data_IF_205012895375
#
_entry.id   IF_205012895375
#
_cell.length_a   1.000
_cell.length_b   1.000
_cell.length_c   1.000
_cell.angle_alpha   90.00
_cell.angle_beta   90.00
_cell.angle_gamma   90.00
#
_symmetry.space_group_name_H-M   'P 1'
#
loop_
_entity.id
_entity.type
_entity.pdbx_description
1 polymer ?
#
# COMPACT_ATOMS: atom_id res chain seq x y z
N UNK A 1 1.74 5.63 -12.57
CA UNK A 1 0.57 6.43 -12.04
C UNK A 1 -0.07 5.42 -10.69
N UNK A 2 -0.92 5.12 -10.00
CA UNK A 2 -1.34 4.08 -8.97
C UNK A 2 -2.74 4.50 -8.81
N UNK A 3 -3.59 2.53 -9.00
CA UNK A 3 -4.79 2.97 -8.97
C UNK A 3 -5.32 1.52 -7.82
N UNK A 4 -5.87 1.38 -7.25
CA UNK A 4 -6.64 0.51 -6.33
C UNK A 4 -7.52 0.03 -6.96
N UNK A 5 -7.94 -1.16 -7.44
CA UNK A 5 -8.94 -1.01 -8.26
C UNK A 5 -10.27 -2.15 -7.26
N UNK A 6 -9.87 -2.69 -6.75
CA UNK A 6 -10.86 -4.20 -5.78
C UNK A 6 -9.74 -4.04 -4.61
N UNK A 7 -10.67 -5.25 -3.88
CA UNK A 7 -10.05 -6.06 -2.44
C UNK A 7 -10.54 -7.35 -2.79
N UNK A 8 -9.56 -8.29 -2.67
CA UNK A 8 -10.13 -9.98 -3.27
C UNK A 8 -9.72 -10.73 -1.92
N UNK A 9 -10.79 -11.63 -1.63
CA UNK A 9 -10.44 -12.81 -0.55
C UNK A 9 -9.35 -13.96 -1.16
N UNK A 10 -8.64 -14.16 -0.51
CA UNK A 10 -7.55 -15.69 -0.96
C UNK A 10 -7.85 -16.31 0.15
N UNK A 11 -7.66 -17.76 -0.23
CA UNK A 11 -7.93 -18.88 0.90
C UNK A 11 -6.21 -19.74 1.10
N UNK A 12 -5.99 -19.56 -0.22
CA UNK A 12 -4.26 -19.99 0.32
C UNK A 12 -3.61 -19.20 0.59
N UNK A 13 -2.40 -19.30 1.49
CA UNK A 13 -1.72 -20.34 1.99
C UNK A 13 -2.97 -20.16 3.40
N UNK A 14 -3.43 -19.30 3.61
CA UNK A 14 -4.69 -19.05 4.62
C UNK A 14 -6.08 -18.04 4.29
N UNK A 15 -6.50 -18.05 5.00
CA UNK A 15 -8.01 -16.71 4.84
C UNK A 15 -7.30 -15.31 4.74
N UNK A 16 -7.08 -14.52 3.96
CA UNK A 16 -6.44 -13.31 3.73
C UNK A 16 -7.29 -12.63 2.50
N UNK A 17 -7.02 -10.82 3.25
CA UNK A 17 -7.23 -9.82 1.89
C UNK A 17 -6.68 -9.55 0.99
N UNK A 18 -6.26 -9.29 0.01
CA UNK A 18 -5.25 -8.92 -0.79
C UNK A 18 -5.99 -7.32 -1.30
N UNK A 19 -5.50 -6.03 -1.61
CA UNK A 19 -6.13 -5.32 -2.70
C UNK A 19 -5.34 -5.48 -4.13
N UNK A 20 -5.71 -5.16 -5.05
CA UNK A 20 -5.39 -5.63 -6.33
C UNK A 20 -5.01 -3.80 -6.58
N UNK A 21 -4.02 -3.88 -7.35
CA UNK A 21 -3.01 -2.36 -7.24
C UNK A 21 -2.56 -2.75 -8.91
N UNK A 22 -3.31 -1.73 -9.96
CA UNK A 22 -2.58 -1.23 -10.76
C UNK A 22 -1.53 -0.30 -11.20
N UNK A 23 -0.47 -0.71 -11.26
CA UNK A 23 0.87 0.09 -11.67
C UNK A 23 1.27 0.64 -13.04
N UNK A 24 1.31 2.21 -13.36
CA UNK A 24 1.84 2.29 -14.61
C UNK A 24 3.03 3.05 -14.44
N UNK A 25 4.14 2.51 -14.79
CA UNK A 25 5.43 2.97 -15.09
C UNK A 25 5.85 4.15 -15.80
N UNK A 26 6.53 4.99 -15.62
CA UNK A 26 7.41 6.12 -16.37
C UNK A 26 7.97 5.64 -17.94
N UNK A 27 8.01 4.19 -18.22
CA UNK A 27 8.48 3.51 -19.35
C UNK A 27 7.44 3.02 -19.93
N UNK A 28 6.66 3.04 -19.57
CA UNK A 28 5.12 2.78 -20.25
C UNK A 28 4.40 1.81 -19.68
N UNK A 29 5.33 0.34 -19.02
CA UNK A 29 5.03 -0.68 -18.56
C UNK A 29 3.75 -0.59 -17.30
N UNK A 30 2.93 -1.16 -17.74
CA UNK A 30 1.43 -1.57 -16.43
C UNK A 30 1.36 -2.60 -15.75
N UNK A 31 1.24 -2.87 -14.68
CA UNK A 31 1.22 -4.06 -14.31
C UNK A 31 0.42 -4.06 -13.19
N UNK A 32 -0.36 -5.25 -12.72
CA UNK A 32 -0.97 -5.29 -11.44
C UNK A 32 -0.33 -6.44 -10.44
N UNK A 33 -0.57 -5.76 -9.32
CA UNK A 33 0.13 -6.68 -7.91
C UNK A 33 -0.66 -6.78 -7.27
N UNK A 34 -0.52 -7.11 -6.27
CA UNK A 34 -1.19 -7.77 -4.75
C UNK A 34 -0.76 -7.77 -3.75
N UNK A 35 -1.52 -6.41 -3.05
CA UNK A 35 -1.02 -6.38 -1.49
C UNK A 35 -1.55 -6.34 -0.45
N UNK A 36 -1.55 -7.21 0.78
CA UNK A 36 -2.19 -6.98 1.89
C UNK A 36 -1.59 -6.00 2.85
N UNK A 37 -2.88 -5.51 3.57
CA UNK A 37 -2.94 -4.17 4.56
C UNK A 37 -1.22 -4.47 5.28
N UNK A 38 -1.09 -5.52 5.79
CA UNK A 38 0.31 -5.58 6.70
C UNK A 38 1.15 -5.02 6.09
N UNK A 39 1.60 -5.24 4.14
CA UNK A 39 2.35 -4.73 3.46
C UNK A 39 2.39 -3.22 3.38
N UNK A 40 1.19 -2.60 3.66
CA UNK A 40 1.34 -0.78 3.79
C UNK A 40 1.60 -0.61 5.31
N UNK A 41 1.36 -0.95 6.02
CA UNK A 41 1.79 -1.01 7.49
C UNK A 41 3.49 -1.10 7.54
N UNK A 42 3.89 -1.65 7.07
CA UNK A 42 5.72 -2.57 6.55
C UNK A 42 6.06 -1.49 6.24
N UNK A 43 5.63 -0.84 4.75
CA UNK A 43 5.89 0.41 4.38
C UNK A 43 5.67 1.51 5.37
N UNK A 44 4.83 2.10 5.53
CA UNK A 44 4.76 3.50 6.58
C UNK A 44 5.80 3.39 7.64
N UNK A 45 5.42 1.98 8.31
CA UNK A 45 7.05 2.22 9.75
C UNK A 45 8.02 2.69 8.74
N UNK A 46 8.80 1.84 7.87
CA UNK A 46 10.45 2.17 6.67
C UNK A 46 10.05 3.27 6.54
N UNK A 47 8.88 3.83 6.04
CA UNK A 47 9.15 4.94 5.41
C UNK A 47 8.82 6.65 6.58
N UNK A 48 8.71 6.24 7.88
CA UNK A 48 8.39 7.21 8.79
C UNK A 48 9.89 7.00 9.59
N UNK A 49 10.51 5.69 9.72
CA UNK A 49 12.04 5.68 10.34
C UNK A 49 13.18 6.17 8.85
N UNK A 50 13.16 6.24 7.77
CA UNK A 50 13.96 6.66 7.10
C UNK A 50 13.70 7.92 7.36
N UNK A 51 12.28 8.60 6.91
CA UNK A 51 12.29 10.26 6.79
C UNK A 51 11.42 11.04 8.40
N UNK A 52 12.33 10.69 9.05
CA UNK A 52 11.43 11.50 10.39
C UNK A 52 10.90 12.65 10.49
N UNK A 53 11.75 13.63 9.82
CA UNK A 53 11.36 14.99 9.77
C UNK A 53 9.85 15.12 8.92
N UNK A 54 10.26 14.61 7.73
CA UNK A 54 8.98 14.62 6.46
C UNK A 54 7.78 13.43 7.40
N UNK A 55 7.94 12.45 8.30
CA UNK A 55 7.22 11.86 8.62
C UNK A 55 6.20 12.88 10.10
N UNK A 56 7.07 13.79 10.18
CA UNK A 56 6.48 14.69 11.45
C UNK A 56 6.25 14.26 12.60
N UNK A 57 8.12 13.94 12.87
CA UNK A 57 7.92 12.86 14.55
C UNK A 57 8.70 14.01 15.32
N UNK A 58 9.36 15.16 14.56
CA UNK A 58 10.00 16.44 15.34
C UNK A 58 9.03 17.29 14.81
N UNK A 59 8.33 17.42 14.07
CA UNK A 59 7.47 18.86 14.03
C UNK A 59 6.57 18.50 13.11
N UNK A 60 4.98 17.92 13.20
CA UNK A 60 3.64 17.58 13.06
C UNK A 60 3.68 18.56 11.56
N UNK A 61 3.82 19.92 11.59
CA UNK A 61 4.53 20.81 10.15
C UNK A 61 4.91 20.37 9.28
N UNK A 62 5.81 19.56 9.65
CA UNK A 62 6.78 19.25 8.31
C UNK A 62 6.31 17.86 8.05
N UNK A 63 5.41 17.18 8.51
CA UNK A 63 4.57 16.38 7.74
C UNK A 63 4.20 16.06 6.62
N UNK A 64 4.99 15.06 5.64
CA UNK A 64 4.41 15.30 4.49
C UNK A 64 3.93 14.21 3.88
N UNK A 65 4.65 13.12 4.71
CA UNK A 65 4.15 11.37 4.31
C UNK A 65 2.47 11.25 4.95
N UNK A 66 2.47 10.94 3.69
CA UNK A 66 0.45 10.18 4.29
C UNK A 66 0.39 9.50 5.17
N UNK A 67 -0.73 9.81 5.89
CA UNK A 67 -1.18 8.67 6.63
C UNK A 67 -2.23 7.32 6.40
N UNK A 68 -1.36 6.17 6.18
CA UNK A 68 -2.26 5.43 6.43
C UNK A 68 -2.94 4.62 6.91
N UNK A 69 -4.46 4.43 6.66
CA UNK A 69 -5.81 4.25 7.27
C UNK A 69 -5.99 3.51 8.43
N UNK A 70 -5.79 3.29 9.73
CA UNK A 70 -5.82 3.03 10.91
C UNK A 70 -5.79 1.31 11.03
N UNK A 71 -5.34 0.91 11.98
CA UNK A 71 -5.55 -0.55 12.53
C UNK A 71 -6.83 -0.53 13.22
N UNK A 72 -8.20 -0.59 12.25
CA UNK A 72 -9.58 -1.22 12.47
C UNK A 72 -9.52 -2.58 13.73
N UNK A 73 -9.44 -2.43 14.80
CA UNK A 73 -9.26 -3.18 15.86
C UNK A 73 -10.86 -3.87 16.07
N UNK A 74 -11.59 -4.21 14.74
CA UNK A 74 -12.70 -5.40 15.43
C UNK A 74 -12.76 -6.58 15.48
N UNK A 75 -13.57 -7.10 15.82
CA UNK A 75 -13.54 -8.20 16.13
C UNK A 75 -13.63 -9.18 14.83
N UNK A 76 -13.24 -10.29 14.75
CA UNK A 76 -12.43 -11.36 12.97
C UNK A 76 -13.83 -11.33 12.19
N UNK A 77 -14.94 -11.30 12.54
CA UNK A 77 -15.97 -11.11 12.12
C UNK A 77 -16.19 -10.21 10.64
N UNK A 78 -15.40 -9.27 10.90
CA UNK A 78 -15.96 -7.92 9.93
C UNK A 78 -14.50 -7.56 9.25
N UNK A 79 -13.65 -9.01 9.40
CA UNK A 79 -12.37 -8.38 8.35
C UNK A 79 -12.96 -8.10 6.62
N UNK A 80 -14.12 -8.27 6.17
CA UNK A 80 -14.33 -8.34 4.82
C UNK A 80 -14.57 -6.66 4.52
N UNK A 81 -15.53 -6.10 5.66
CA UNK A 81 -16.34 -4.68 5.74
C UNK A 81 -14.92 -3.79 5.88
N UNK A 82 -13.78 -4.39 6.98
CA UNK A 82 -12.90 -3.66 7.03
C UNK A 82 -11.89 -3.80 5.77
N UNK A 83 -11.44 -4.69 4.87
CA UNK A 83 -11.27 -4.23 3.37
C UNK A 83 -11.67 -3.50 2.64
N UNK A 84 -13.25 -3.81 2.09
CA UNK A 84 -14.06 -2.93 1.62
C UNK A 84 -13.64 -1.83 1.66
N UNK A 85 -14.20 -1.22 3.16
CA UNK A 85 -14.15 0.45 3.84
C UNK A 85 -12.82 0.57 3.35
N UNK A 86 -11.48 -0.09 3.34
CA UNK A 86 -10.17 0.45 2.96
C UNK A 86 -10.14 1.09 1.40
N UNK A 87 -10.83 1.11 0.72
CA UNK A 87 -10.35 0.39 -0.85
C UNK A 87 -10.26 2.09 -1.42
N UNK A 88 -10.89 3.00 -0.74
CA UNK A 88 -11.01 4.44 -0.87
C UNK A 88 -9.77 4.91 -0.26
N UNK A 89 -9.41 5.03 0.84
CA UNK A 89 -8.14 5.71 1.79
C UNK A 89 -7.06 4.64 1.34
N UNK A 90 -6.47 3.07 0.68
CA UNK A 90 -5.63 3.22 0.64
C UNK A 90 -5.15 3.34 -0.87
N UNK A 91 -6.22 3.98 -1.59
CA UNK A 91 -5.94 4.42 -2.93
C UNK A 91 -5.43 5.86 -3.07
N UNK A 92 -5.83 6.67 -2.30
CA UNK A 92 -5.60 8.12 -1.67
C UNK A 92 -4.49 7.72 -1.18
N UNK A 93 -3.85 7.05 -0.05
CA UNK A 93 -2.54 6.72 0.14
C UNK A 93 -1.76 6.70 -0.78
N UNK A 94 -1.79 5.68 -1.85
CA UNK A 94 -0.79 5.03 -3.10
C UNK A 94 -0.65 6.69 -3.67
N UNK A 95 -2.03 7.19 -4.16
CA UNK A 95 -1.45 8.10 -5.18
C UNK A 95 -1.00 9.51 -4.40
N UNK A 96 -0.64 9.92 -3.05
CA UNK A 96 0.00 10.49 -2.09
C UNK A 96 1.21 10.40 -2.43
N UNK A 97 1.75 8.93 -2.20
CA UNK A 97 2.93 8.26 -1.75
C UNK A 97 3.50 9.03 -2.63
N UNK A 98 2.78 8.37 -4.20
CA UNK A 98 3.63 8.88 -5.30
C UNK A 98 4.19 10.15 -5.94
N UNK A 99 3.41 10.84 -5.23
CA UNK A 99 3.03 12.59 -5.35
C UNK A 99 3.99 13.42 -4.60
N UNK A 100 4.94 12.20 -3.80
CA UNK A 100 5.95 13.27 -2.67
C UNK A 100 6.92 13.13 -3.47
N UNK A 101 8.18 14.64 -2.99
CA UNK A 101 9.34 14.99 -3.63
C UNK A 101 9.92 13.50 -4.28
N UNK A 102 10.62 13.30 -5.28
CA UNK A 102 11.68 12.60 -5.84
C UNK A 102 11.98 11.67 -4.81
N UNK A 103 13.17 11.94 -3.71
CA UNK A 103 13.77 11.91 -2.77
C UNK A 103 13.15 10.75 -2.07
N UNK A 104 11.66 11.11 -2.24
CA UNK A 104 10.51 9.84 -1.03
C UNK A 104 10.56 8.70 -2.47
N UNK A 105 9.38 9.43 -2.78
CA UNK A 105 8.87 9.15 -4.08
C UNK A 105 9.14 7.60 -4.92
N UNK A 106 10.80 8.02 -5.00
CA UNK A 106 11.82 7.42 -5.80
C UNK A 106 12.85 6.51 -4.49
N UNK A 107 12.16 6.21 -3.63
CA UNK A 107 13.07 5.61 -2.57
C UNK A 107 12.94 4.32 -2.38
N UNK A 108 14.47 3.11 -2.63
CA UNK A 108 13.90 2.07 -2.76
C UNK A 108 12.36 1.44 -2.41
N UNK A 109 12.21 1.62 -0.93
CA UNK A 109 11.68 1.24 -0.38
C UNK A 109 9.93 0.62 -0.71
N UNK A 110 9.79 2.74 -1.61
CA UNK A 110 8.72 2.82 -2.27
C UNK A 110 8.76 1.80 -3.85
N UNK A 111 9.48 2.02 -4.44
CA UNK A 111 9.90 0.96 -5.30
C UNK A 111 9.80 -0.37 -5.72
N UNK A 112 10.40 -0.82 -4.44
CA UNK A 112 10.24 -2.32 -3.88
C UNK A 112 8.95 -2.35 -3.46
N UNK A 113 8.06 -1.90 -3.23
CA UNK A 113 6.75 -1.99 -2.58
C UNK A 113 5.90 -1.96 -4.08
N UNK A 114 5.64 -1.20 -5.18
CA UNK A 114 4.98 -1.22 -6.20
C UNK A 114 5.72 -2.06 -7.16
N UNK A 115 6.66 -2.80 -7.50
CA UNK A 115 7.45 -3.84 -8.22
C UNK A 115 6.91 -4.51 -8.10
N UNK A 116 6.67 -5.48 -9.11
CA UNK A 116 5.92 -7.00 -9.73
C UNK A 116 6.41 -8.07 -8.47
N UNK A 117 5.46 -9.03 -8.26
CA UNK A 117 6.78 -9.90 -7.49
C UNK A 117 6.52 -11.51 -8.29
N UNK A 118 6.85 -12.24 -8.17
CA UNK A 118 6.97 -14.07 -8.59
C UNK A 118 5.23 -14.12 -8.60
N UNK A 119 4.38 -13.92 -6.99
CA UNK A 119 3.37 -14.61 -6.69
C UNK A 119 2.67 -13.57 -7.26
N UNK A 120 2.60 -12.75 -7.83
CA UNK A 120 1.99 -11.84 -8.83
C UNK A 120 1.30 -11.48 -9.76
N UNK A 121 2.45 -12.15 -10.44
CA UNK A 121 2.66 -13.22 -11.90
C UNK A 121 1.53 -14.59 -11.74
N UNK A 122 1.94 -15.22 -11.08
CA UNK A 122 1.24 -16.90 -10.77
C UNK A 122 0.20 -16.26 -9.75
N UNK A 123 -0.93 -15.66 -9.20
CA UNK A 123 -1.63 -15.77 -8.35
C UNK A 123 -1.95 -16.95 -7.77
N UNK A 124 -1.80 -17.44 -6.88
CA UNK A 124 -2.73 -18.92 -6.34
C UNK A 124 -3.89 -19.12 -6.66
N UNK A 125 -4.44 -19.84 -7.22
CA UNK A 125 -5.75 -20.74 -8.37
C UNK A 125 -7.04 -20.84 -6.64
N UNK A 126 -7.77 -20.33 -6.40
CA UNK A 126 -8.55 -20.05 -5.80
C UNK A 126 -8.61 -21.43 -4.55
#
# INVERSE_FOLDING_TARGET
EVKVLDVQKRRIPNKHYVYIIKVSWSNGATEVIYRRYSKFFDLQMQMLDKFPMEGGQKDPKQRIIPFLPGKILFRRSHIRDVAVKRLIPIDEYCKALIQLPPYISQCEEVLQFFETRPDDLTPPKE
#
